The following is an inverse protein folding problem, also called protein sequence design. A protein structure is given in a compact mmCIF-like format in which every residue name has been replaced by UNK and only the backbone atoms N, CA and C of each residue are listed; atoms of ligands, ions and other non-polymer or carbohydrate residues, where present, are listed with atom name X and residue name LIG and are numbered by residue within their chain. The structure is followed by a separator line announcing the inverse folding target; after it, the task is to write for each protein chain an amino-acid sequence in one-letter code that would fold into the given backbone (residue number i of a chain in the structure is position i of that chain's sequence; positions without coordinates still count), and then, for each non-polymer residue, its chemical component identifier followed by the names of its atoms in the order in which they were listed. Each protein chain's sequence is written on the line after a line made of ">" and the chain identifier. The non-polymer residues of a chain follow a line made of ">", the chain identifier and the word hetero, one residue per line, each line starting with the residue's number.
data_IF_919789394855
#
_entry.id   IF_919789394855
#
_cell.length_a   1.000
_cell.length_b   1.000
_cell.length_c   1.000
_cell.angle_alpha   90.00
_cell.angle_beta   90.00
_cell.angle_gamma   90.00
#
_symmetry.space_group_name_H-M   'P 1'
#
loop_
_entity.id
_entity.type
_entity.pdbx_description
1 polymer ?
#
# COMPACT_ATOMS: atom_id res chain seq x y z
N UNK A 1 -40.14 -7.32 12.96
CA UNK A 1 -39.26 -7.42 12.66
C UNK A 1 -38.58 -8.16 11.95
N UNK A 2 -38.85 -8.61 10.85
CA UNK A 2 -37.21 -10.03 10.22
C UNK A 2 -36.28 -9.86 10.61
N UNK A 3 -35.43 -9.69 11.36
CA UNK A 3 -33.87 -10.30 11.15
C UNK A 3 -33.26 -10.93 9.89
N UNK A 4 -32.93 -9.94 9.28
CA UNK A 4 -32.17 -11.08 8.15
C UNK A 4 -30.72 -11.26 8.74
N UNK A 5 -30.88 -12.19 8.76
CA UNK A 5 -29.72 -13.26 8.76
C UNK A 5 -29.32 -13.27 7.58
N UNK A 6 -28.21 -12.35 7.75
CA UNK A 6 -26.81 -12.22 6.47
C UNK A 6 -26.54 -13.48 6.31
N UNK A 7 -26.83 -14.75 5.33
CA UNK A 7 -26.67 -15.67 5.01
C UNK A 7 -24.88 -15.60 4.13
N UNK A 8 -24.34 -16.25 4.81
CA UNK A 8 -22.89 -16.08 4.86
C UNK A 8 -22.70 -17.46 3.70
N UNK A 9 -22.93 -16.59 2.49
CA UNK A 9 -22.28 -17.98 1.00
C UNK A 9 -20.99 -17.91 1.66
N UNK A 10 -20.76 -19.05 2.41
CA UNK A 10 -19.44 -19.79 2.30
C UNK A 10 -18.63 -19.97 1.14
N UNK A 11 -17.50 -19.37 0.41
CA UNK A 11 -17.18 -19.80 -0.70
C UNK A 11 -16.15 -20.89 -0.34
N UNK A 12 -16.89 -21.80 -1.32
CA UNK A 12 -16.07 -23.10 -0.89
C UNK A 12 -15.06 -23.34 -1.29
N UNK A 13 -14.13 -22.39 -1.95
CA UNK A 13 -12.60 -22.79 -1.33
C UNK A 13 -12.22 -21.00 -1.05
N UNK A 14 -10.87 -21.03 -0.37
CA UNK A 14 -10.01 -20.45 -0.58
C UNK A 14 -9.29 -19.57 -1.48
N UNK A 15 -9.50 -18.22 -1.84
CA UNK A 15 -9.34 -17.61 -3.34
C UNK A 15 -7.69 -16.96 -3.16
N UNK A 16 -7.33 -17.84 -4.03
CA UNK A 16 -5.30 -17.96 -4.04
C UNK A 16 -5.16 -16.42 -4.77
N UNK A 17 -3.94 -16.00 -4.14
CA UNK A 17 -3.04 -14.66 -4.74
C UNK A 17 -2.01 -15.05 -5.36
N UNK A 18 -1.81 -14.95 -6.44
CA UNK A 18 -0.70 -15.03 -7.22
C UNK A 18 -0.23 -13.78 -7.41
N UNK A 19 1.26 -13.00 -7.07
CA UNK A 19 1.61 -11.94 -7.44
C UNK A 19 2.14 -11.15 -8.90
N UNK A 20 2.36 -12.72 -9.73
CA UNK A 20 2.37 -12.74 -10.98
C UNK A 20 1.58 -12.53 -11.92
N UNK A 21 0.45 -12.43 -10.78
CA UNK A 21 -0.69 -12.54 -12.47
C UNK A 21 -1.99 -11.16 -12.07
N UNK A 22 -1.87 -10.60 -10.38
CA UNK A 22 -2.48 -9.65 -9.86
C UNK A 22 -1.96 -8.60 -8.94
N UNK A 23 -1.72 -7.74 -9.06
CA UNK A 23 -1.78 -6.90 -8.00
C UNK A 23 -2.66 -6.71 -6.55
N UNK A 24 -1.76 -6.62 -5.20
CA UNK A 24 -2.24 -6.88 -4.15
C UNK A 24 -3.49 -5.89 -3.59
N UNK A 25 -3.49 -4.90 -4.45
CA UNK A 25 -4.74 -4.03 -4.49
C UNK A 25 -6.15 -4.55 -5.12
N UNK A 26 -5.77 -5.29 -6.52
CA UNK A 26 -6.63 -5.84 -7.02
C UNK A 26 -7.61 -7.41 -6.46
N UNK A 27 -6.37 -8.30 -5.66
CA UNK A 27 -6.49 -8.79 -4.36
C UNK A 27 -7.51 -8.16 -3.58
N UNK A 28 -7.09 -7.09 -2.93
CA UNK A 28 -8.10 -6.55 -1.90
C UNK A 28 -9.17 -6.01 -2.65
N UNK A 29 -9.61 -5.86 -3.53
CA UNK A 29 -10.36 -5.32 -4.36
C UNK A 29 -11.42 -6.30 -4.57
N UNK A 30 -11.29 -7.02 -4.91
CA UNK A 30 -12.62 -8.45 -4.95
C UNK A 30 -12.75 -9.19 -3.48
N UNK A 31 -11.70 -8.89 -2.54
CA UNK A 31 -12.57 -8.93 -1.13
C UNK A 31 -13.51 -8.08 -0.48
N UNK A 32 -12.92 -7.08 -1.02
CA UNK A 32 -14.33 -5.78 -0.83
C UNK A 32 -15.53 -5.89 -1.50
N UNK A 33 -15.48 -6.52 -2.90
CA UNK A 33 -16.48 -6.59 -3.70
C UNK A 33 -17.27 -8.03 -2.96
N UNK A 34 -16.87 -9.28 -2.55
CA UNK A 34 -16.98 -10.02 -1.40
C UNK A 34 -17.92 -9.60 -0.65
N UNK A 35 -17.14 -8.48 0.45
CA UNK A 35 -17.90 -7.87 1.53
C UNK A 35 -19.50 -7.37 0.99
N UNK A 36 -19.64 -6.38 -0.34
CA UNK A 36 -20.34 -5.63 -0.93
C UNK A 36 -21.45 -6.51 -1.29
N UNK A 37 -21.56 -7.16 -1.99
CA UNK A 37 -22.93 -8.09 -2.73
C UNK A 37 -23.12 -8.94 -1.82
N UNK A 38 -22.51 -9.17 -0.10
CA UNK A 38 -23.17 -9.97 0.62
C UNK A 38 -23.80 -9.36 1.91
N UNK A 39 -23.75 -7.84 1.45
CA UNK A 39 -24.21 -6.94 2.61
C UNK A 39 -23.13 -6.50 3.54
N UNK A 40 -22.22 -7.06 3.66
CA UNK A 40 -20.88 -6.38 4.91
C UNK A 40 -19.97 -5.68 4.87
N UNK A 41 -20.45 -4.77 4.23
CA UNK A 41 -19.35 -3.63 4.20
C UNK A 41 -19.74 -2.97 5.12
N UNK A 42 -20.66 -2.86 5.67
CA UNK A 42 -20.44 -2.21 7.10
C UNK A 42 -20.57 -3.19 7.84
N UNK A 43 -19.85 -4.35 8.56
CA UNK A 43 -19.70 -5.41 9.35
C UNK A 43 -18.50 -4.55 10.59
N UNK A 44 -18.19 -5.30 11.37
CA UNK A 44 -17.21 -4.88 12.71
C UNK A 44 -16.26 -5.24 11.62
N UNK A 45 -14.57 -4.50 12.02
CA UNK A 45 -13.48 -5.05 11.90
C UNK A 45 -13.24 -6.48 12.72
N UNK A 46 -13.80 -7.03 13.27
CA UNK A 46 -13.46 -8.26 14.07
C UNK A 46 -14.11 -9.18 12.40
N UNK A 47 -15.41 -8.81 12.41
CA UNK A 47 -16.08 -10.00 11.07
C UNK A 47 -15.21 -9.93 9.83
N UNK A 48 -14.92 -8.75 9.22
CA UNK A 48 -14.44 -8.34 8.39
C UNK A 48 -13.17 -9.14 8.30
N UNK A 49 -12.10 -8.89 9.60
CA UNK A 49 -10.80 -10.34 9.73
C UNK A 49 -11.56 -11.79 9.78
N UNK A 50 -12.13 -11.74 10.16
CA UNK A 50 -12.72 -13.16 10.33
C UNK A 50 -13.00 -13.79 9.16
N UNK A 51 -13.53 -13.14 8.16
CA UNK A 51 -13.95 -13.08 6.82
C UNK A 51 -12.78 -13.20 5.93
N UNK A 52 -11.59 -12.28 5.79
CA UNK A 52 -10.87 -12.18 5.25
C UNK A 52 -10.17 -13.62 5.37
N UNK A 53 -9.72 -14.30 6.64
CA UNK A 53 -8.76 -14.94 7.06
C UNK A 53 -9.40 -16.22 6.13
N UNK A 54 -10.62 -16.52 6.29
CA UNK A 54 -11.47 -17.20 5.44
C UNK A 54 -11.49 -17.37 3.97
N UNK A 55 -11.05 -16.31 3.50
CA UNK A 55 -11.62 -15.98 1.92
C UNK A 55 -10.25 -16.34 1.61
N UNK A 56 -9.25 -15.84 1.80
CA UNK A 56 -7.82 -15.54 1.69
C UNK A 56 -6.75 -16.94 1.55
N UNK A 57 -6.31 -17.54 0.90
CA UNK A 57 -5.16 -18.88 0.63
C UNK A 57 -4.41 -19.29 1.64
N UNK A 58 -4.12 -20.49 1.83
CA UNK A 58 -3.32 -20.66 3.04
C UNK A 58 -1.94 -19.62 3.17
N UNK A 59 -1.43 -19.62 2.15
CA UNK A 59 -0.02 -18.98 1.87
C UNK A 59 -0.47 -17.49 2.85
N UNK A 60 -1.39 -16.39 2.31
CA UNK A 60 -1.56 -15.08 2.81
C UNK A 60 -2.05 -15.57 4.38
N UNK A 61 -2.69 -16.54 4.62
CA UNK A 61 -2.71 -16.57 6.45
C UNK A 61 -1.89 -17.06 7.26
N UNK A 62 -0.85 -17.87 6.13
CA UNK A 62 0.25 -18.00 7.46
C UNK A 62 1.56 -17.15 7.54
N UNK A 63 1.50 -16.02 6.12
CA UNK A 63 1.84 -14.59 6.00
C UNK A 63 1.38 -13.48 7.11
N UNK A 64 0.33 -13.68 7.35
CA UNK A 64 -0.77 -12.85 7.98
C UNK A 64 -0.19 -13.25 9.53
N UNK A 65 -0.40 -14.68 9.77
CA UNK A 65 0.32 -15.34 11.66
C UNK A 65 2.02 -14.44 11.07
N UNK A 66 2.24 -14.33 11.04
CA UNK A 66 4.03 -14.97 10.60
C UNK A 66 4.32 -13.15 10.55
N UNK A 67 3.82 -12.22 9.93
CA UNK A 67 3.55 -10.60 10.19
C UNK A 67 2.96 -9.80 10.95
N UNK A 68 1.90 -10.48 11.60
CA UNK A 68 1.24 -9.47 12.93
C UNK A 68 1.74 -9.81 14.24
N UNK A 69 2.28 -8.81 15.25
CA UNK A 69 2.49 -9.22 16.12
C UNK A 69 1.72 -9.06 17.48
N UNK A 70 1.63 -10.40 18.27
CA UNK A 70 1.18 -10.80 18.18
C UNK A 70 -0.01 -11.84 18.09
N UNK A 71 -1.24 -11.88 18.20
CA UNK A 71 -2.00 -12.80 17.96
C UNK A 71 -3.42 -12.09 16.86
N UNK A 72 -2.91 -13.02 15.79
CA UNK A 72 -4.08 -12.77 14.73
C UNK A 72 -5.33 -12.27 14.62
N UNK A 73 -5.79 -13.57 15.50
CA UNK A 73 -7.39 -13.08 15.61
C UNK A 73 -7.67 -12.19 17.23
N UNK A 74 -6.71 -11.26 17.55
CA UNK A 74 -7.01 -10.33 18.61
C UNK A 74 -6.42 -9.03 17.78
N UNK A 75 -5.48 -9.13 16.20
CA UNK A 75 -5.04 -7.98 15.82
C UNK A 75 -6.14 -7.15 14.96
N UNK A 76 -6.14 -5.53 15.16
CA UNK A 76 -7.64 -4.65 13.96
C UNK A 76 -7.32 -4.98 13.05
N UNK A 77 -8.51 -5.15 11.94
CA UNK A 77 -8.53 -4.77 11.05
C UNK A 77 -7.32 -4.00 10.47
N UNK A 78 -6.85 -2.86 10.64
CA UNK A 78 -6.29 -1.88 10.05
C UNK A 78 -4.99 -2.48 10.14
N UNK A 79 -4.42 -2.85 11.42
CA UNK A 79 -3.36 -3.43 11.33
C UNK A 79 -2.90 -4.66 10.23
N UNK A 80 -3.76 -5.81 10.05
CA UNK A 80 -3.97 -6.59 9.30
C UNK A 80 -3.32 -6.28 7.87
N UNK A 81 -4.59 -5.04 7.60
CA UNK A 81 -5.05 -4.65 6.35
C UNK A 81 -3.37 -4.14 5.97
N UNK A 82 -2.57 -3.15 7.13
CA UNK A 82 -1.39 -2.48 6.78
C UNK A 82 -0.40 -3.25 6.32
N UNK A 83 -0.25 -4.64 7.72
CA UNK A 83 1.40 -5.58 7.22
C UNK A 83 1.10 -5.89 6.24
N UNK A 84 0.17 -6.83 5.75
CA UNK A 84 -0.04 -7.28 4.45
C UNK A 84 0.12 -6.46 3.45
N UNK A 85 -0.41 -5.56 3.40
CA UNK A 85 -0.37 -4.26 1.63
C UNK A 85 1.47 -3.94 2.32
N UNK A 86 2.29 -3.78 2.98
CA UNK A 86 3.26 -3.66 3.01
C UNK A 86 4.15 -4.65 3.12
N UNK A 87 3.69 -6.41 3.03
CA UNK A 87 4.55 -7.17 2.32
C UNK A 87 4.10 -7.56 0.98
N UNK A 88 3.04 -7.58 0.13
CA UNK A 88 2.34 -7.50 -0.78
C UNK A 88 2.28 -6.63 -1.76
N UNK A 89 2.17 -5.42 -1.36
CA UNK A 89 1.97 -4.26 -1.78
C UNK A 89 3.42 -3.54 -2.87
N UNK A 90 4.52 -3.96 -2.60
CA UNK A 90 5.93 -3.85 -3.21
C UNK A 90 5.86 -4.55 -4.25
N UNK A 91 5.27 -3.83 -5.49
CA UNK A 91 5.70 -4.61 -6.43
C UNK A 91 7.16 -4.65 -7.29
N UNK A 92 8.28 -5.51 -7.05
CA UNK A 92 9.11 -4.91 -8.01
C UNK A 92 9.59 -3.50 -8.84
N UNK A 93 8.16 -3.15 -9.05
CA UNK A 93 8.45 -1.75 -9.41
C UNK A 93 8.44 -0.50 -8.87
N UNK A 94 8.10 -1.01 -7.71
CA UNK A 94 7.33 -0.09 -6.69
C UNK A 94 9.28 0.16 -6.01
N UNK A 95 9.62 -0.65 -5.76
CA UNK A 95 11.21 -0.91 -5.21
C UNK A 95 12.09 0.17 -6.11
N UNK A 96 12.04 -0.36 -7.74
CA UNK A 96 12.84 -0.03 -8.33
C UNK A 96 12.29 2.04 -8.71
N UNK A 97 11.08 2.19 -8.81
CA UNK A 97 10.35 3.41 -9.04
C UNK A 97 11.59 4.47 -7.61
N UNK A 98 11.77 3.71 -6.02
CA UNK A 98 11.60 4.51 -4.74
C UNK A 98 12.88 4.40 -5.81
N UNK A 99 14.05 3.94 -5.80
CA UNK A 99 15.22 3.74 -5.54
C UNK A 99 15.65 4.86 -7.18
N UNK A 100 14.95 4.84 -8.14
CA UNK A 100 14.94 5.94 -9.06
C UNK A 100 14.78 7.47 -8.49
N UNK A 101 13.61 7.61 -8.03
CA UNK A 101 13.02 8.74 -7.01
C UNK A 101 14.90 8.92 -6.06
N UNK A 102 14.65 8.29 -5.25
CA UNK A 102 15.91 8.69 -4.24
C UNK A 102 17.34 9.07 -4.90
N UNK A 103 17.69 8.43 -5.72
CA UNK A 103 18.92 8.78 -6.39
C UNK A 103 18.68 9.61 -7.67
N UNK A 104 17.60 10.16 -8.02
CA UNK A 104 17.60 11.60 -8.65
C UNK A 104 18.27 12.49 -8.34
N UNK A 105 19.22 13.07 -8.83
CA UNK A 105 20.05 14.51 -8.37
C UNK A 105 19.75 15.56 -9.80
N UNK A 106 19.61 16.87 -9.49
CA UNK A 106 19.50 17.76 -10.54
C UNK A 106 21.32 17.71 -11.57
N UNK A 107 21.17 17.45 -12.51
CA UNK A 107 21.93 17.14 -13.86
C UNK A 107 22.64 18.25 -13.62
N UNK A 108 23.87 18.78 -14.60
CA UNK A 108 24.72 19.72 -15.09
C UNK A 108 23.91 20.51 -16.20
N UNK A 109 23.55 22.07 -15.72
CA UNK A 109 23.15 22.63 -16.67
C UNK A 109 21.18 22.57 -16.66
N UNK A 110 20.76 21.60 -15.73
CA UNK A 110 19.30 21.69 -15.79
C UNK A 110 19.01 22.38 -14.81
N UNK A 111 17.55 22.89 -15.20
CA UNK A 111 16.64 24.19 -14.53
C UNK A 111 15.83 23.33 -13.38
N UNK A 112 16.04 24.12 -12.32
CA UNK A 112 15.19 23.59 -11.09
C UNK A 112 13.81 23.10 -11.36
N UNK A 113 12.96 23.74 -12.31
CA UNK A 113 11.46 23.17 -12.41
C UNK A 113 11.75 22.05 -13.62
N UNK A 114 12.81 21.46 -14.06
CA UNK A 114 13.17 20.10 -15.12
C UNK A 114 13.22 18.91 -14.01
N UNK A 115 14.06 19.38 -13.10
CA UNK A 115 14.25 17.97 -11.94
C UNK A 115 12.51 17.81 -11.17
N UNK A 116 12.35 18.89 -10.64
CA UNK A 116 11.44 19.17 -10.18
C UNK A 116 10.33 18.06 -10.63
N UNK A 117 10.11 18.38 -11.94
CA UNK A 117 9.12 17.60 -13.07
C UNK A 117 9.34 16.18 -12.66
N UNK A 118 10.31 15.99 -12.93
CA UNK A 118 11.20 14.62 -13.26
C UNK A 118 11.25 13.93 -11.42
N UNK A 119 11.13 14.60 -10.82
CA UNK A 119 11.09 13.56 -9.35
C UNK A 119 9.53 13.48 -8.83
N UNK A 120 8.65 14.68 -9.42
CA UNK A 120 7.05 14.52 -9.66
C UNK A 120 6.77 13.21 -10.59
N UNK A 121 7.29 13.19 -11.28
CA UNK A 121 7.08 11.96 -12.30
C UNK A 121 7.62 10.65 -11.67
N UNK A 122 8.65 10.43 -11.28
CA UNK A 122 8.92 9.34 -10.40
C UNK A 122 8.04 8.73 -9.01
N UNK A 123 7.30 9.64 -8.37
CA UNK A 123 7.07 9.71 -7.10
C UNK A 123 5.43 9.24 -7.42
N UNK A 124 5.03 9.20 -8.79
CA UNK A 124 3.61 8.69 -9.14
C UNK A 124 3.80 6.94 -8.48
N UNK A 125 4.16 6.18 -9.28
CA UNK A 125 4.44 4.82 -8.84
C UNK A 125 5.52 4.74 -7.84
N UNK A 126 5.70 5.86 -6.53
CA UNK A 126 6.72 5.20 -5.65
C UNK A 126 5.50 5.38 -4.34
N UNK A 127 4.01 5.30 -4.67
CA UNK A 127 2.86 4.84 -3.78
C UNK A 127 3.41 5.36 -2.02
N UNK A 128 4.13 6.87 -1.70
CA UNK A 128 4.63 7.61 -0.49
C UNK A 128 3.64 7.54 -0.22
N UNK A 129 3.24 7.73 1.63
CA UNK A 129 2.10 7.88 2.39
C UNK A 129 1.74 9.95 2.22
N UNK A 130 3.28 10.29 1.87
CA UNK A 130 2.76 11.57 1.60
C UNK A 130 4.02 12.06 0.44
N UNK A 131 3.75 12.29 -0.43
CA UNK A 131 4.18 12.22 -1.86
C UNK A 131 4.71 14.09 -1.77
N UNK A 132 4.06 14.71 -1.69
CA UNK A 132 4.72 16.09 -1.32
C UNK A 132 5.83 16.49 -0.39
N UNK A 133 5.60 16.13 0.88
CA UNK A 133 6.85 15.84 1.75
C UNK A 133 8.19 15.26 0.96
N UNK A 134 7.60 13.91 -0.01
CA UNK A 134 8.97 13.03 -0.02
C UNK A 134 9.76 13.96 -0.92
N UNK A 135 8.90 14.50 -1.91
CA UNK A 135 9.58 15.38 -3.01
C UNK A 135 10.26 16.53 -2.43
N UNK A 136 9.79 17.35 -1.48
CA UNK A 136 10.45 18.60 -0.61
C UNK A 136 11.59 17.69 -0.50
N UNK A 137 11.97 17.00 0.19
CA UNK A 137 12.96 16.67 1.06
C UNK A 137 14.11 15.81 -0.19
N UNK A 138 13.36 15.31 -1.44
CA UNK A 138 14.20 15.00 -2.45
C UNK A 138 15.21 16.22 -3.34
N UNK A 139 14.44 17.70 -3.45
CA UNK A 139 14.16 18.85 -3.86
C UNK A 139 15.79 19.28 -3.08
N UNK A 140 15.89 19.17 -1.52
CA UNK A 140 16.85 19.56 -0.68
C UNK A 140 17.87 18.62 -0.96
N UNK A 141 17.90 17.28 -1.03
CA UNK A 141 18.73 16.50 -1.08
C UNK A 141 19.40 16.40 -2.47
N UNK A 142 19.04 16.80 -3.33
CA UNK A 142 19.05 16.47 -5.12
C UNK A 142 19.81 17.50 -5.73
N UNK A 143 19.02 18.85 -5.04
CA UNK A 143 19.65 20.06 -5.44
C UNK A 143 20.92 20.10 -5.78
N UNK A 144 21.84 20.92 -6.93
CA UNK A 144 23.23 21.02 -7.39
C UNK A 144 23.59 22.73 -6.49
N UNK A 145 23.01 23.50 -6.78
CA UNK A 145 23.06 24.69 -5.95
C UNK A 145 23.21 24.36 -4.73
N UNK A 146 24.07 24.55 -3.87
CA UNK A 146 24.86 25.03 -2.36
C UNK A 146 24.10 26.26 -1.80
N UNK A 147 23.85 27.25 -2.41
CA UNK A 147 23.54 28.32 -2.17
C UNK A 147 21.64 28.42 -1.61
N UNK A 148 21.36 27.53 -2.91
CA UNK A 148 19.74 27.66 -2.61
C UNK A 148 19.43 25.92 -1.93
N UNK A 149 20.40 25.02 -1.93
CA UNK A 149 20.28 24.15 -0.97
C UNK A 149 20.22 24.57 0.81
N UNK A 150 20.61 25.67 0.83
CA UNK A 150 21.39 26.58 2.36
C UNK A 150 19.81 27.37 2.33
N UNK A 151 19.37 27.77 1.51
CA UNK A 151 18.36 28.88 1.89
C UNK A 151 16.77 27.94 1.87
N UNK A 152 16.94 26.70 1.35
CA UNK A 152 15.64 25.55 1.77
C UNK A 152 15.90 25.07 3.00
N UNK A 153 16.64 25.15 3.62
CA UNK A 153 17.17 24.14 4.86
C UNK A 153 16.70 24.97 6.30
N UNK A 154 17.07 26.57 5.65
CA UNK A 154 16.44 27.51 6.94
C UNK A 154 14.83 27.87 7.04
N UNK A 155 13.79 27.09 5.80
CA UNK A 155 12.58 28.07 5.67
C UNK A 155 11.45 26.61 6.73
#
# INVERSE_FOLDING_TARGET
>A
MAQHTANLNHHPMAVPYDPAKEKWASYMGHFNLHLEVNGLSAAPDSQKRALFLTYCDVKIHEMADALVAGDLHAASWDNLQQVLRNHYGPSPFYLVSCYDFYTQSQKEGETINTFVADLRRLAKTCQFPDTEGMIRDQIILGTKDPALQKKLLVR
#
